data_IF_188928460697
#
_entry.id   IF_188928460697
#
_cell.length_a   1.000
_cell.length_b   1.000
_cell.length_c   1.000
_cell.angle_alpha   90.00
_cell.angle_beta   90.00
_cell.angle_gamma   90.00
#
_symmetry.space_group_name_H-M   'P 1'
#
loop_
_entity.id
_entity.type
_entity.pdbx_description
1 polymer ?
#
# COMPACT_ATOMS: atom_id res chain seq x y z
N UNK A 1 -28.96 -8.12 32.38
CA UNK A 1 -27.94 -8.72 32.53
C UNK A 1 -27.12 -7.38 31.59
N UNK A 2 -26.95 -6.47 32.63
CA UNK A 2 -25.89 -5.19 31.63
C UNK A 2 -24.90 -6.15 30.97
N UNK A 3 -24.61 -5.55 29.93
CA UNK A 3 -23.69 -6.10 28.58
C UNK A 3 -22.69 -4.81 28.96
N UNK A 4 -21.41 -5.50 29.75
CA UNK A 4 -20.06 -4.71 29.87
C UNK A 4 -19.43 -4.37 28.71
N UNK A 5 -19.43 -3.05 28.14
CA UNK A 5 -18.85 -2.73 27.03
C UNK A 5 -17.55 -2.87 27.28
N UNK A 6 -16.48 -3.77 26.89
CA UNK A 6 -15.04 -4.17 26.81
C UNK A 6 -14.33 -2.88 26.13
N UNK A 7 -13.66 -1.96 27.71
CA UNK A 7 -12.64 -1.03 26.99
C UNK A 7 -11.69 -1.27 25.49
N UNK A 8 -11.96 -0.57 24.51
CA UNK A 8 -11.45 -0.67 23.40
C UNK A 8 -10.14 -0.38 23.65
N UNK A 9 -8.45 -1.30 23.15
CA UNK A 9 -7.42 -1.14 23.36
C UNK A 9 -7.19 0.42 22.71
N UNK A 10 -6.42 1.50 23.86
CA UNK A 10 -5.56 2.62 23.28
C UNK A 10 -4.80 2.22 22.05
N UNK A 11 -4.98 2.84 20.78
CA UNK A 11 -4.53 3.08 19.80
C UNK A 11 -2.80 3.29 19.80
N UNK A 12 -2.18 2.02 19.14
CA UNK A 12 -1.22 1.81 19.10
C UNK A 12 -0.52 3.06 17.64
N UNK A 13 0.54 3.46 17.14
CA UNK A 13 0.90 4.36 16.38
C UNK A 13 0.85 3.66 14.98
N UNK A 14 0.60 2.60 14.77
CA UNK A 14 0.37 1.30 13.93
C UNK A 14 -1.12 1.65 13.17
N UNK A 15 -1.93 1.92 14.77
CA UNK A 15 -3.06 2.47 14.73
C UNK A 15 -3.75 3.81 14.52
N UNK A 16 -2.79 4.69 14.36
CA UNK A 16 -3.43 6.22 14.28
C UNK A 16 -3.71 6.77 13.05
N UNK A 17 -3.14 5.73 11.66
CA UNK A 17 -3.20 6.52 10.58
C UNK A 17 -4.48 5.42 10.11
N UNK A 18 -6.00 5.77 10.72
CA UNK A 18 -7.58 5.02 9.78
C UNK A 18 -7.85 5.37 8.44
N UNK A 19 -7.47 6.50 8.16
CA UNK A 19 -7.48 7.23 6.78
C UNK A 19 -6.63 7.37 5.92
N UNK A 20 -6.59 7.51 4.67
CA UNK A 20 -5.52 8.36 3.86
C UNK A 20 -5.89 8.90 3.41
N UNK A 21 -5.31 10.14 3.51
CA UNK A 21 -5.85 11.46 3.03
C UNK A 21 -5.15 12.15 1.90
N UNK A 22 -4.74 11.19 0.83
CA UNK A 22 -4.01 11.65 -0.08
C UNK A 22 -2.78 11.86 -0.26
N UNK A 23 -1.83 12.14 -1.32
CA UNK A 23 -1.04 12.72 -1.74
C UNK A 23 -0.77 13.50 -2.91
N UNK A 24 0.61 14.38 -3.00
CA UNK A 24 0.91 15.29 -4.07
C UNK A 24 2.36 14.72 -4.82
N UNK A 25 3.03 13.90 -4.13
CA UNK A 25 4.33 12.71 -4.49
C UNK A 25 4.36 12.36 -5.81
N UNK A 26 4.39 13.00 -7.02
CA UNK A 26 4.24 12.24 -8.53
C UNK A 26 4.30 11.10 -8.62
N UNK A 27 5.39 10.02 -7.85
CA UNK A 27 5.93 8.61 -7.64
C UNK A 27 4.97 8.27 -6.76
N UNK A 28 4.16 8.63 -5.90
CA UNK A 28 3.14 7.71 -5.29
C UNK A 28 2.08 7.98 -5.81
N UNK A 29 1.74 8.70 -6.74
CA UNK A 29 0.57 8.99 -7.65
C UNK A 29 0.98 7.96 -8.92
N UNK A 30 1.78 7.54 -9.29
CA UNK A 30 2.27 6.56 -10.56
C UNK A 30 1.99 5.49 -9.69
N UNK A 31 2.53 5.22 -8.31
CA UNK A 31 2.28 3.98 -7.80
C UNK A 31 1.31 3.82 -7.67
N UNK A 32 -0.02 4.37 -6.69
CA UNK A 32 -1.58 3.88 -6.48
C UNK A 32 -2.03 3.92 -7.91
N UNK A 33 -2.04 4.75 -9.13
CA UNK A 33 -2.17 4.39 -10.36
C UNK A 33 -2.25 2.84 -11.31
N UNK A 34 -0.65 2.19 -11.02
CA UNK A 34 -0.57 0.85 -11.32
C UNK A 34 -0.93 -0.16 -10.64
N UNK A 35 -1.08 0.10 -9.37
CA UNK A 35 -1.48 -1.12 -8.23
C UNK A 35 -2.81 -1.38 -7.79
N UNK A 36 -3.57 -0.03 -8.53
CA UNK A 36 -5.35 -0.06 -8.66
C UNK A 36 -5.29 -1.20 -9.78
N UNK A 37 -4.65 -0.94 -10.83
CA UNK A 37 -4.72 -2.06 -11.88
C UNK A 37 -5.05 -3.51 -11.54
N UNK A 38 -3.04 -3.45 -10.88
CA UNK A 38 -2.75 -4.60 -10.55
C UNK A 38 -1.71 -5.25 -9.50
N UNK A 39 -1.56 -6.31 -8.91
CA UNK A 39 -0.57 -6.33 -8.03
C UNK A 39 1.06 -6.19 -8.75
N UNK A 40 2.21 -5.96 -8.23
CA UNK A 40 3.23 -5.84 -9.27
C UNK A 40 4.82 -6.45 -8.38
N UNK A 41 5.25 -6.93 -8.51
CA UNK A 41 7.11 -7.45 -8.00
C UNK A 41 7.44 -5.88 -7.69
N UNK A 42 8.26 -5.86 -7.02
CA UNK A 42 8.89 -4.88 -6.45
C UNK A 42 10.25 -3.99 -7.69
N UNK A 43 10.78 -4.64 -8.18
CA UNK A 43 11.34 -4.48 -9.39
C UNK A 43 11.01 -4.10 -10.30
N UNK A 44 9.75 -4.05 -10.89
CA UNK A 44 8.70 -3.71 -12.08
C UNK A 44 8.16 -2.35 -11.82
N UNK A 45 7.78 -1.95 -10.70
CA UNK A 45 7.19 -1.22 -9.10
C UNK A 45 8.40 0.28 -9.46
N UNK A 46 9.44 -0.41 -9.17
CA UNK A 46 10.73 0.53 -9.40
C UNK A 46 10.96 1.10 -10.52
N UNK A 47 11.00 0.98 -11.69
CA UNK A 47 10.90 0.94 -13.18
C UNK A 47 9.71 2.24 -13.43
N UNK A 48 8.47 1.22 -13.24
CA UNK A 48 7.48 1.84 -13.22
C UNK A 48 7.13 3.73 -12.80
N UNK A 49 7.49 3.29 -11.67
CA UNK A 49 7.62 4.89 -10.48
C UNK A 49 8.32 5.37 -10.76
N UNK A 50 10.05 4.79 -11.15
CA UNK A 50 10.93 5.97 -11.40
C UNK A 50 12.07 6.00 -10.21
N UNK A 51 11.68 5.06 -9.82
CA UNK A 51 13.08 5.20 -8.39
C UNK A 51 13.34 3.61 -8.15
N UNK A 52 14.78 3.98 -7.49
CA UNK A 52 15.65 2.49 -7.36
C UNK A 52 14.91 2.11 -5.88
N UNK A 53 14.17 2.62 -5.20
CA UNK A 53 14.28 2.09 -3.47
C UNK A 53 11.88 2.46 -3.62
N UNK A 54 11.50 1.65 -4.19
CA UNK A 54 10.36 1.58 -4.02
C UNK A 54 10.03 1.10 -2.61
N UNK A 55 10.25 0.15 -1.88
CA UNK A 55 10.13 -0.52 -0.38
C UNK A 55 9.79 1.10 0.56
N UNK A 56 11.29 2.49 0.11
CA UNK A 56 10.80 3.32 1.00
C UNK A 56 9.60 4.06 0.39
N UNK A 57 9.33 3.86 -0.61
CA UNK A 57 7.60 4.26 -1.09
C UNK A 57 6.38 4.02 -0.81
N UNK A 58 6.57 2.51 -0.48
CA UNK A 58 5.71 1.75 -0.04
C UNK A 58 5.06 2.23 1.34
N UNK A 59 6.48 2.44 2.21
CA UNK A 59 6.71 2.45 3.54
C UNK A 59 5.84 4.21 3.75
N UNK A 60 6.39 4.98 3.46
CA UNK A 60 5.47 6.26 3.21
C UNK A 60 3.80 5.93 2.94
N UNK A 61 3.84 5.57 1.78
CA UNK A 61 2.31 5.25 1.46
C UNK A 61 1.88 4.37 2.65
N UNK A 62 2.18 3.53 3.27
CA UNK A 62 1.69 2.56 4.43
C UNK A 62 1.75 3.69 6.12
N UNK A 63 2.69 4.71 5.96
CA UNK A 63 2.65 5.85 7.08
C UNK A 63 1.25 6.84 6.78
N UNK A 64 1.36 6.78 5.51
CA UNK A 64 -0.18 7.81 4.91
C UNK A 64 -1.40 6.54 5.19
N UNK A 65 -1.36 5.37 5.72
CA UNK A 65 -2.09 5.14 6.40
C UNK A 65 -3.02 3.98 5.49
N UNK A 66 -2.43 3.59 4.10
CA UNK A 66 -2.81 2.45 3.50
C UNK A 66 -1.92 1.24 4.26
N UNK A 67 -2.50 -0.15 3.76
CA UNK A 67 -1.99 -1.40 4.31
C UNK A 67 -0.91 -2.03 3.32
N UNK A 68 -1.04 -1.81 1.74
CA UNK A 68 0.07 -2.36 1.15
C UNK A 68 0.93 -3.38 1.04
N UNK A 69 0.42 -4.55 1.17
CA UNK A 69 1.19 -5.49 1.88
C UNK A 69 1.92 -6.26 0.79
N UNK A 70 3.33 -6.60 1.22
CA UNK A 70 4.25 -7.36 0.55
C UNK A 70 4.07 -8.92 0.34
N UNK A 71 3.39 -10.03 -0.43
CA UNK A 71 3.53 -11.23 -1.01
C UNK A 71 4.76 -11.77 -1.07
N UNK A 72 5.39 -12.76 -0.33
CA UNK A 72 6.52 -13.47 -1.25
C UNK A 72 6.44 -14.31 -2.43
N UNK A 73 6.35 -14.61 -3.12
CA UNK A 73 5.99 -15.53 -4.31
C UNK A 73 7.74 -15.91 -4.83
N UNK A 74 7.37 -17.51 -5.14
CA UNK A 74 8.74 -18.18 -5.74
C UNK A 74 8.74 -17.39 -6.98
N UNK A 75 9.81 -17.40 -7.18
CA UNK A 75 10.45 -17.48 -8.66
C UNK A 75 12.11 -17.75 -8.86
N UNK A 76 12.36 -17.98 -10.43
CA UNK A 76 13.53 -18.36 -10.59
C UNK A 76 14.79 -17.45 -10.95
N UNK A 77 15.77 -16.97 -10.27
CA UNK A 77 16.50 -16.10 -10.20
C UNK A 77 17.68 -16.49 -11.73
N UNK A 78 18.33 -15.43 -11.71
CA UNK A 78 19.48 -15.17 -12.90
C UNK A 78 20.41 -16.77 -12.72
N UNK A 79 20.65 -17.25 -11.60
CA UNK A 79 21.71 -18.51 -11.59
C UNK A 79 20.34 -19.93 -11.65
N UNK A 80 19.38 -19.63 -12.02
CA UNK A 80 18.86 -21.22 -11.91
C UNK A 80 17.82 -21.53 -10.64
N UNK A 81 18.21 -20.76 -9.27
CA UNK A 81 17.72 -21.07 -8.40
C UNK A 81 16.06 -20.74 -7.97
N UNK A 82 15.83 -21.53 -7.24
CA UNK A 82 14.68 -20.67 -6.64
C UNK A 82 14.24 -19.73 -5.78
N UNK A 83 14.06 -18.22 -5.69
CA UNK A 83 14.24 -17.42 -4.54
C UNK A 83 12.75 -16.86 -4.32
N UNK A 84 12.23 -15.94 -3.32
CA UNK A 84 10.93 -15.01 -3.29
C UNK A 84 11.21 -13.77 -4.00
N UNK A 85 10.55 -13.38 -4.77
CA UNK A 85 10.50 -11.69 -5.01
C UNK A 85 9.23 -11.36 -3.94
N UNK A 86 9.20 -10.12 -3.94
CA UNK A 86 7.87 -9.41 -3.32
C UNK A 86 7.40 -8.78 -4.04
N UNK A 87 5.49 -9.18 -4.20
CA UNK A 87 5.03 -8.80 -4.83
C UNK A 87 3.76 -7.47 -4.06
N UNK A 88 3.70 -6.32 -4.30
CA UNK A 88 3.00 -5.09 -3.55
C UNK A 88 1.64 -5.72 -4.17
N UNK A 89 0.78 -5.06 -3.58
CA UNK A 89 -0.89 -4.59 -4.04
C UNK A 89 -1.59 -3.96 -3.00
N UNK A 90 -2.42 -3.44 -3.44
CA UNK A 90 -3.57 -2.90 -2.92
C UNK A 90 -4.46 -4.14 -2.11
N UNK A 91 -5.09 -3.89 -0.93
CA UNK A 91 -6.24 -4.62 -0.35
C UNK A 91 -7.35 -3.90 -0.43
N UNK A 92 -8.63 -4.69 -0.35
CA UNK A 92 -9.77 -3.89 -0.94
C UNK A 92 -10.30 -2.75 -0.31
N UNK A 93 -9.86 -2.82 1.24
CA UNK A 93 -10.11 -1.96 1.79
C UNK A 93 -8.87 -0.18 1.56
N UNK A 94 -8.05 -0.34 1.24
CA UNK A 94 -6.68 0.20 0.31
C UNK A 94 -7.29 0.89 -0.94
N UNK A 95 -7.84 -0.28 -1.95
CA UNK A 95 -8.83 0.40 -3.53
C UNK A 95 -10.05 1.23 -2.60
N UNK A 96 -10.18 0.80 -1.39
CA UNK A 96 -11.75 1.94 -1.15
C UNK A 96 -11.29 3.23 -0.77
N UNK A 97 -10.18 3.52 -0.12
CA UNK A 97 -9.34 4.57 0.69
C UNK A 97 -9.12 5.51 -0.69
N UNK A 98 -8.34 4.87 -1.61
CA UNK A 98 -7.76 5.49 -2.68
C UNK A 98 -9.11 5.90 -3.62
N UNK A 99 -10.25 5.38 -3.81
CA UNK A 99 -11.43 5.86 -4.31
C UNK A 99 -12.36 6.92 -3.69
N UNK A 100 -12.24 7.11 -2.63
CA UNK A 100 -12.52 8.00 -1.62
C UNK A 100 -11.79 9.11 -1.96
N UNK A 101 -10.80 9.01 -1.98
CA UNK A 101 -9.51 10.43 -1.64
C UNK A 101 -9.95 10.44 -3.68
N UNK A 102 -9.78 10.19 -4.57
CA UNK A 102 -10.00 10.28 -6.14
C UNK A 102 -11.36 11.06 -6.01
N UNK A 103 -12.50 10.61 -5.76
CA UNK A 103 -13.92 11.37 -5.71
C UNK A 103 -13.65 12.42 -4.75
N UNK A 104 -13.19 13.01 -3.72
CA UNK A 104 -12.71 14.06 -2.84
C UNK A 104 -12.10 15.10 -3.88
N UNK A 105 -11.10 14.91 -4.81
CA UNK A 105 -10.41 15.78 -5.74
C UNK A 105 -10.68 15.65 -6.87
N UNK A 106 -12.16 15.20 -7.28
CA UNK A 106 -12.94 15.94 -8.44
C UNK A 106 -13.98 16.22 -8.32
N UNK A 107 -14.47 16.43 -6.62
CA UNK A 107 -15.51 17.78 -6.54
C UNK A 107 -14.86 19.52 -6.28
N UNK A 108 -13.57 19.12 -6.65
CA UNK A 108 -12.60 20.73 -6.65
C UNK A 108 -13.01 21.28 -7.54
#
# INVERSE_FOLDING_TARGET
MEKKNARQPKPTSANQHRNFNGTANPRHLRALAVLQNRPMPREELDGFVGCSNSPDLIAHLRAMGLTLPCVRVPCIDRDGFEVRRGIYHLTTSDRRKVARWLKSREVV
#
